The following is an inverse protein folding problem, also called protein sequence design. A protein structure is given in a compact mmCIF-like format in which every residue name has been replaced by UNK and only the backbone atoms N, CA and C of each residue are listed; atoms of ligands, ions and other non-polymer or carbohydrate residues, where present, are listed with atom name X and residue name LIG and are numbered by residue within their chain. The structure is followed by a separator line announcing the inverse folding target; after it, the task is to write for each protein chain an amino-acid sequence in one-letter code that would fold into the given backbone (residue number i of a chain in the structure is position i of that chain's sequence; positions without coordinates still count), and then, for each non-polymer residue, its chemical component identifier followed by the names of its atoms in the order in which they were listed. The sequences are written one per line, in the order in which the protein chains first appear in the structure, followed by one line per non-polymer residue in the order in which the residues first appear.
data_IF_082613084710
#
_entry.id   IF_082613084710
#
_cell.length_a   1.000
_cell.length_b   1.000
_cell.length_c   1.000
_cell.angle_alpha   90.00
_cell.angle_beta   90.00
_cell.angle_gamma   90.00
#
_symmetry.space_group_name_H-M   'P 1'
#
loop_
_entity.id
_entity.type
_entity.pdbx_description
1 polymer ?
#
# COMPACT_ATOMS: atom_id res chain seq x y z
N UNK A 1 -9.55 21.16 -10.23
CA UNK A 1 -10.22 22.13 -11.05
C UNK A 1 -11.42 21.88 -11.22
N UNK A 2 -13.03 22.82 -11.22
CA UNK A 2 -13.67 23.40 -10.98
C UNK A 2 -14.64 22.76 -12.14
N UNK A 3 -15.45 21.65 -11.84
CA UNK A 3 -15.83 20.89 -12.85
C UNK A 3 -16.84 22.41 -13.93
N UNK A 4 -17.00 21.91 -15.26
CA UNK A 4 -17.40 22.95 -16.60
C UNK A 4 -19.24 23.64 -15.97
N UNK A 5 -19.46 22.57 -15.66
CA UNK A 5 -21.13 22.70 -15.20
C UNK A 5 -21.16 23.83 -14.09
N UNK A 6 -20.30 23.26 -12.82
CA UNK A 6 -20.60 24.25 -11.72
C UNK A 6 -20.07 25.42 -12.14
N UNK A 7 -18.86 25.46 -12.66
CA UNK A 7 -18.61 27.01 -13.54
C UNK A 7 -19.43 27.85 -14.05
N UNK A 8 -20.63 27.33 -14.89
CA UNK A 8 -21.35 28.39 -15.79
C UNK A 8 -22.21 28.15 -14.95
N UNK A 9 -22.64 27.17 -14.21
CA UNK A 9 -24.05 27.53 -12.88
C UNK A 9 -23.35 28.79 -12.29
N UNK A 10 -22.14 29.32 -11.49
CA UNK A 10 -21.89 30.15 -10.80
C UNK A 10 -21.73 31.94 -11.67
N UNK A 11 -21.38 31.38 -12.74
CA UNK A 11 -21.66 32.40 -14.14
C UNK A 11 -22.92 32.98 -14.26
N UNK A 12 -23.98 32.21 -14.22
CA UNK A 12 -25.25 32.66 -14.41
C UNK A 12 -25.99 33.15 -13.17
N UNK A 13 -25.62 32.70 -11.67
CA UNK A 13 -26.02 33.66 -10.68
C UNK A 13 -25.44 34.82 -10.30
N UNK A 14 -24.32 35.07 -11.30
CA UNK A 14 -23.56 36.40 -11.43
C UNK A 14 -22.54 36.17 -10.59
N UNK A 15 -21.88 35.07 -9.45
CA UNK A 15 -21.29 34.74 -7.99
C UNK A 15 -19.64 34.95 -8.89
N UNK A 16 -18.74 35.69 -8.12
CA UNK A 16 -17.22 36.18 -8.44
C UNK A 16 -16.62 34.72 -8.15
N UNK A 17 -16.11 33.99 -8.86
CA UNK A 17 -14.82 32.59 -9.10
C UNK A 17 -14.09 33.31 -8.58
N UNK A 18 -13.21 32.86 -7.59
CA UNK A 18 -11.65 32.36 -7.26
C UNK A 18 -11.12 31.91 -7.83
N UNK A 19 -10.31 31.39 -8.59
CA UNK A 19 -9.60 30.17 -8.44
C UNK A 19 -7.73 30.06 -8.02
N UNK A 20 -7.80 29.28 -7.13
CA UNK A 20 -6.86 29.04 -5.72
C UNK A 20 -6.55 27.80 -5.69
N UNK A 21 -5.34 27.27 -5.30
CA UNK A 21 -5.12 25.88 -4.59
C UNK A 21 -5.87 25.35 -3.84
N UNK A 22 -6.58 24.36 -3.48
CA UNK A 22 -7.31 23.83 -2.51
C UNK A 22 -6.55 23.98 -1.04
N UNK A 23 -7.14 25.08 -0.29
CA UNK A 23 -6.48 25.46 0.92
C UNK A 23 -6.62 24.29 2.34
N UNK A 24 -7.85 23.55 1.58
CA UNK A 24 -7.96 21.73 2.82
C UNK A 24 -7.01 20.91 2.51
N UNK A 25 -6.74 21.08 1.22
CA UNK A 25 -5.51 19.99 0.90
C UNK A 25 -4.52 19.95 1.80
N UNK A 26 -3.97 21.26 1.59
CA UNK A 26 -2.48 21.69 2.49
C UNK A 26 -3.14 21.46 4.33
N UNK A 27 -3.65 22.06 4.62
CA UNK A 27 -4.42 22.01 6.00
C UNK A 27 -4.59 20.16 6.41
N UNK A 28 -5.36 19.30 5.55
CA UNK A 28 -5.52 18.09 5.87
C UNK A 28 -3.99 17.10 5.43
N UNK A 29 -3.29 17.75 4.53
CA UNK A 29 -2.16 17.11 4.90
C UNK A 29 -1.05 16.91 6.07
N UNK A 30 -1.08 18.13 6.95
CA UNK A 30 -0.28 17.85 8.27
C UNK A 30 -1.39 17.95 9.25
N UNK A 31 -1.25 16.73 9.77
CA UNK A 31 -1.81 15.85 11.07
C UNK A 31 -1.37 16.47 12.26
N UNK A 32 -2.69 16.44 12.95
CA UNK A 32 -2.30 16.99 14.19
C UNK A 32 -1.78 16.30 15.20
N UNK A 33 -1.77 15.58 16.69
CA UNK A 33 -0.87 15.59 17.62
C UNK A 33 -2.23 14.10 17.76
N UNK A 34 -3.84 14.40 17.52
CA UNK A 34 -4.57 13.09 17.70
C UNK A 34 -4.86 12.59 16.93
N UNK A 35 -4.98 12.89 15.37
CA UNK A 35 -4.91 12.09 14.52
C UNK A 35 -3.39 11.33 14.54
N UNK A 36 -2.22 11.40 14.77
CA UNK A 36 -0.94 10.91 14.91
C UNK A 36 -1.05 9.91 15.83
N UNK A 37 -1.42 9.96 16.76
CA UNK A 37 -1.69 9.35 18.01
C UNK A 37 -2.59 8.07 17.50
N UNK A 38 -4.01 8.56 17.02
CA UNK A 38 -5.05 7.88 16.26
C UNK A 38 -3.64 6.61 15.30
N UNK A 39 -3.14 7.14 14.38
CA UNK A 39 -2.60 6.67 13.08
C UNK A 39 -1.87 5.25 13.79
N UNK A 40 -1.11 5.95 14.43
CA UNK A 40 -0.09 4.72 15.56
C UNK A 40 -0.62 3.58 16.18
N UNK A 41 -2.20 4.05 16.35
CA UNK A 41 -2.64 3.16 17.57
C UNK A 41 -3.73 2.14 15.86
N UNK A 42 -3.87 2.61 15.49
CA UNK A 42 -4.32 2.08 13.78
C UNK A 42 -3.72 0.81 13.56
N UNK A 43 -1.89 1.38 13.57
CA UNK A 43 -0.94 0.68 12.82
C UNK A 43 -0.60 -0.67 13.74
N UNK A 44 -0.52 -0.36 14.69
CA UNK A 44 -0.11 -1.30 15.69
C UNK A 44 -1.10 -2.53 15.83
N UNK A 45 -2.55 -2.04 15.55
CA UNK A 45 -3.80 -3.15 16.12
C UNK A 45 -3.99 -3.91 13.91
N UNK A 46 -3.52 -3.30 13.25
CA UNK A 46 -3.64 -3.79 11.96
C UNK A 46 -2.20 -4.66 12.05
N UNK A 47 -1.20 -4.00 12.35
CA UNK A 47 0.54 -5.07 12.30
C UNK A 47 0.02 -6.39 12.96
N UNK A 48 -0.61 -6.33 13.91
CA UNK A 48 -1.48 -7.70 14.98
C UNK A 48 -1.93 -8.65 14.37
N UNK A 49 -2.93 -7.98 13.07
CA UNK A 49 -4.07 -8.58 12.36
C UNK A 49 -3.28 -9.14 11.27
N UNK A 50 -2.10 -8.63 10.48
CA UNK A 50 -1.62 -8.85 9.17
C UNK A 50 -0.54 -9.84 9.85
N UNK A 51 -0.10 -9.65 10.93
CA UNK A 51 1.18 -10.72 11.29
C UNK A 51 0.22 -11.89 11.41
N UNK A 52 -0.59 -11.87 12.25
CA UNK A 52 -1.16 -13.60 12.68
C UNK A 52 -1.62 -14.15 11.21
N UNK A 53 -2.17 -13.15 10.41
CA UNK A 53 -2.67 -13.71 9.02
C UNK A 53 -0.97 -14.35 8.41
N UNK A 54 -0.76 -13.93 8.13
CA UNK A 54 0.94 -14.33 7.45
C UNK A 54 1.67 -15.60 8.49
N UNK A 55 1.65 -15.69 9.67
CA UNK A 55 1.42 -16.62 10.10
C UNK A 55 1.07 -18.01 10.11
N UNK A 56 -0.37 -17.78 10.27
CA UNK A 56 -1.19 -18.59 9.38
C UNK A 56 -0.82 -19.32 7.91
N UNK A 57 -0.58 -18.29 7.10
CA UNK A 57 -0.59 -18.41 5.67
C UNK A 57 0.02 -19.24 5.43
N UNK A 58 1.81 -18.86 6.37
CA UNK A 58 2.89 -19.60 6.76
C UNK A 58 2.94 -21.29 7.21
N UNK A 59 2.33 -21.57 7.98
CA UNK A 59 2.18 -22.72 8.48
C UNK A 59 0.89 -23.25 7.64
N UNK A 60 -0.05 -22.97 6.52
CA UNK A 60 -1.29 -23.87 6.24
C UNK A 60 -0.14 -23.99 4.69
N UNK A 61 0.42 -23.00 3.96
CA UNK A 61 1.09 -22.97 2.75
C UNK A 61 1.74 -24.78 2.68
N UNK A 62 2.01 -25.57 3.48
CA UNK A 62 2.66 -26.75 3.17
C UNK A 62 1.75 -27.84 3.81
N UNK A 63 0.62 -27.94 4.26
CA UNK A 63 0.02 -28.55 4.77
C UNK A 63 -1.79 -28.76 3.65
N UNK A 64 -2.49 -27.75 3.46
CA UNK A 64 -2.83 -27.50 2.77
C UNK A 64 -3.06 -26.84 1.21
N UNK A 65 -3.49 -27.20 0.16
CA UNK A 65 -4.00 -26.35 -0.47
C UNK A 65 -4.29 -24.61 -0.85
N UNK A 66 -3.81 -24.40 0.13
CA UNK A 66 -4.08 -22.74 0.19
C UNK A 66 -4.04 -22.05 -1.22
N UNK A 67 -4.75 -20.84 -1.30
CA UNK A 67 -5.10 -20.50 -2.49
C UNK A 67 -5.16 -19.12 -2.28
N UNK A 68 -4.84 -18.00 -3.16
CA UNK A 68 -5.00 -16.88 -2.83
C UNK A 68 -6.13 -16.17 -2.56
N UNK A 69 -7.27 -16.41 -2.86
CA UNK A 69 -8.29 -16.21 -2.39
C UNK A 69 -9.03 -16.46 -0.81
N UNK A 70 -8.31 -17.67 -0.83
CA UNK A 70 -8.56 -18.41 0.60
C UNK A 70 -7.33 -17.21 1.87
N UNK A 71 -6.27 -16.67 1.50
CA UNK A 71 -5.12 -15.98 2.01
C UNK A 71 -6.31 -14.65 2.11
N UNK A 72 -6.46 -13.87 0.97
CA UNK A 72 -7.14 -12.70 0.92
C UNK A 72 -8.13 -12.79 2.50
N UNK A 73 -9.44 -13.80 1.96
CA UNK A 73 -10.56 -13.58 2.92
C UNK A 73 -9.81 -14.02 4.47
N UNK A 74 -8.34 -14.94 4.72
CA UNK A 74 -8.04 -14.65 6.55
C UNK A 74 -7.39 -13.41 6.89
N UNK A 75 -6.92 -12.51 5.88
CA UNK A 75 -6.29 -11.43 5.97
C UNK A 75 -7.24 -10.67 6.11
N UNK A 76 -8.65 -10.16 5.47
CA UNK A 76 -10.17 -9.34 5.67
C UNK A 76 -10.42 -10.08 7.47
N UNK A 77 -10.79 -11.14 7.23
CA UNK A 77 -11.45 -11.79 8.45
C UNK A 77 -10.48 -11.23 10.17
N UNK A 78 -9.24 -11.73 9.62
CA UNK A 78 -8.47 -10.86 11.13
C UNK A 78 -8.41 -9.35 11.77
N UNK A 79 -8.59 -8.69 10.85
CA UNK A 79 -9.46 -7.31 10.55
C UNK A 79 -10.43 -7.12 11.10
N UNK A 80 -11.77 -7.76 10.46
CA UNK A 80 -12.98 -7.52 11.23
C UNK A 80 -13.03 -7.90 12.61
N UNK A 81 -12.27 -8.09 13.26
CA UNK A 81 -12.34 -9.22 14.59
C UNK A 81 -11.88 -7.49 15.44
N UNK A 82 -11.51 -6.73 15.05
CA UNK A 82 -10.90 -5.43 15.49
C UNK A 82 -12.23 -4.62 15.57
N UNK A 83 -12.27 -4.15 16.76
CA UNK A 83 -13.59 -3.21 17.14
C UNK A 83 -13.77 -1.82 16.63
N UNK A 84 -12.37 -1.65 16.43
CA UNK A 84 -12.38 -0.03 15.41
C UNK A 84 -12.29 -0.29 13.72
N UNK A 85 -12.23 -1.24 13.04
CA UNK A 85 -12.21 -1.59 12.09
C UNK A 85 -13.45 -0.40 11.09
N UNK A 86 -14.19 -0.11 10.38
CA UNK A 86 -15.00 0.26 9.68
C UNK A 86 -14.64 -0.72 8.57
N UNK A 87 -13.69 -0.72 7.98
CA UNK A 87 -14.22 -1.42 6.56
C UNK A 87 -12.60 -1.19 6.03
N UNK A 88 -12.05 -1.77 4.63
CA UNK A 88 -10.91 -2.13 4.11
C UNK A 88 -10.63 -0.79 3.29
N UNK A 89 -9.28 -0.30 3.80
CA UNK A 89 -8.62 0.94 2.90
C UNK A 89 -8.87 0.70 0.90
N UNK A 90 -8.82 -0.36 1.00
CA UNK A 90 -8.54 -0.77 -0.63
C UNK A 90 -8.63 -2.27 -0.92
N UNK A 91 -9.18 -2.50 -1.38
CA UNK A 91 -9.20 -4.20 -1.67
C UNK A 91 -8.05 -5.29 -1.92
N UNK A 92 -7.63 -5.91 -0.45
CA UNK A 92 -7.01 -6.88 -0.28
C UNK A 92 -6.14 -7.23 -1.54
N UNK A 93 -4.86 -7.14 -2.03
CA UNK A 93 -4.04 -7.72 -2.84
C UNK A 93 -3.17 -8.78 -2.31
N UNK A 94 -3.29 -10.14 -3.17
CA UNK A 94 -2.36 -11.18 -2.37
C UNK A 94 -1.94 -12.15 -3.58
N UNK A 95 -0.73 -11.84 -4.26
CA UNK A 95 -0.56 -12.83 -5.00
C UNK A 95 0.68 -14.11 -5.20
N UNK A 96 0.61 -14.82 -5.93
CA UNK A 96 1.85 -15.82 -5.31
C UNK A 96 2.29 -15.94 -6.74
N UNK A 97 3.73 -16.28 -7.05
CA UNK A 97 4.33 -16.13 -8.04
C UNK A 97 4.68 -15.25 -9.03
N UNK A 98 4.31 -15.43 -10.13
CA UNK A 98 3.69 -14.45 -11.32
C UNK A 98 2.46 -13.71 -10.94
N UNK A 99 1.72 -13.72 -10.19
CA UNK A 99 0.84 -12.64 -10.42
C UNK A 99 1.15 -11.89 -8.99
N UNK A 100 2.04 -12.26 -8.42
CA UNK A 100 2.51 -10.92 -7.23
C UNK A 100 2.94 -10.05 -8.19
N UNK A 101 3.67 -9.89 -9.56
CA UNK A 101 4.26 -9.35 -10.10
C UNK A 101 3.49 -8.13 -10.93
N UNK A 102 2.04 -8.43 -10.48
CA UNK A 102 0.64 -7.92 -11.47
C UNK A 102 0.42 -6.75 -10.56
N UNK A 103 0.66 -5.51 -10.84
CA UNK A 103 0.12 -4.03 -10.36
C UNK A 103 -1.26 -4.05 -10.21
N UNK A 104 -1.28 -3.58 -8.72
CA UNK A 104 -3.08 -3.77 -8.14
C UNK A 104 -3.26 -4.95 -8.60
N UNK A 105 -2.90 -6.37 -8.21
CA UNK A 105 -3.48 -7.69 -8.96
C UNK A 105 -5.06 -7.89 -7.88
N UNK A 106 -5.86 -8.35 -8.47
CA UNK A 106 -7.05 -9.32 -7.80
C UNK A 106 -7.24 -10.26 -7.99
N UNK A 107 -7.38 -11.26 -7.18
CA UNK A 107 -7.53 -12.62 -7.74
C UNK A 107 -9.25 -12.90 -7.71
N UNK A 108 -9.35 -13.42 -8.90
CA UNK A 108 -10.85 -13.63 -9.68
C UNK A 108 -10.90 -15.34 -9.23
N UNK A 109 -12.26 -15.95 -9.31
CA UNK A 109 -12.20 -17.33 -9.65
C UNK A 109 -11.22 -18.20 -11.12
N UNK A 110 -11.24 -17.54 -11.81
CA UNK A 110 -10.65 -17.80 -12.75
C UNK A 110 -8.59 -18.00 -13.14
N UNK A 111 -8.49 -16.12 -12.08
CA UNK A 111 -6.79 -16.10 -11.71
C UNK A 111 -6.46 -16.81 -10.50
N UNK A 112 -7.15 -17.39 -9.86
CA UNK A 112 -6.91 -17.70 -8.54
C UNK A 112 -6.18 -19.09 -8.21
N UNK A 113 -4.73 -18.51 -7.62
CA UNK A 113 -3.72 -19.46 -7.82
C UNK A 113 -3.57 -20.75 -6.56
N UNK A 114 -3.07 -21.44 -6.04
CA UNK A 114 -2.49 -22.40 -5.63
C UNK A 114 -1.21 -21.33 -5.01
N UNK A 115 -1.17 -21.05 -3.81
CA UNK A 115 0.42 -20.63 -3.08
C UNK A 115 0.75 -21.55 -2.97
N UNK A 116 1.89 -21.57 -3.57
CA UNK A 116 3.25 -22.89 -3.38
C UNK A 116 4.32 -22.43 -2.33
N UNK A 117 4.93 -23.28 -1.78
CA UNK A 117 6.03 -23.25 -1.10
C UNK A 117 7.16 -22.27 -1.60
N UNK A 118 7.34 -22.38 -2.80
CA UNK A 118 8.45 -22.16 -3.63
C UNK A 118 8.21 -20.74 -4.38
N UNK A 119 7.27 -20.40 -4.25
CA UNK A 119 6.57 -18.67 -4.67
C UNK A 119 7.00 -18.10 -4.01
N UNK A 120 7.48 -16.89 -4.35
CA UNK A 120 7.82 -15.39 -3.73
C UNK A 120 5.53 -15.11 -3.17
N UNK A 121 5.55 -14.79 -2.29
CA UNK A 121 4.12 -14.46 -1.89
C UNK A 121 3.51 -12.53 -1.65
N UNK A 122 2.91 -12.21 -2.42
CA UNK A 122 2.87 -10.33 -2.03
C UNK A 122 1.55 -10.64 -1.64
N UNK A 123 1.56 -9.37 -0.31
CA UNK A 123 -0.01 -9.12 0.40
C UNK A 123 0.53 -7.58 0.21
N UNK A 124 -0.44 -6.87 -0.43
CA UNK A 124 -0.76 -5.55 -0.53
C UNK A 124 -2.33 -5.02 0.47
N UNK A 125 -2.42 -4.59 1.58
CA UNK A 125 -3.35 -4.53 2.07
C UNK A 125 -3.43 -3.63 3.32
N UNK A 126 -4.83 -3.38 3.36
CA UNK A 126 -5.10 -2.16 4.73
C UNK A 126 -6.46 -1.78 5.66
N UNK A 127 -6.23 -1.39 6.31
CA UNK A 127 -7.61 -1.22 6.15
C UNK A 127 -8.16 0.30 7.26
N UNK A 128 -9.66 0.93 7.14
CA UNK A 128 -9.75 1.64 7.68
C UNK A 128 -10.28 2.18 9.17
N UNK A 129 -9.88 2.64 10.32
CA UNK A 129 -10.52 2.03 11.39
C UNK A 129 -10.61 3.93 11.66
N UNK A 130 -11.66 3.84 12.81
CA UNK A 130 -12.45 4.84 13.35
C UNK A 130 -10.90 6.08 13.68
N UNK A 131 -9.75 5.58 14.06
CA UNK A 131 -9.09 6.72 14.51
C UNK A 131 -7.70 6.64 13.54
N UNK A 132 -7.80 5.72 12.28
CA UNK A 132 -7.02 5.79 11.66
C UNK A 132 -6.61 4.98 10.11
N UNK A 133 -6.41 5.08 9.02
CA UNK A 133 -5.81 4.37 8.34
C UNK A 133 -4.54 3.60 8.41
N UNK A 134 -4.51 2.29 7.68
CA UNK A 134 -3.51 1.25 7.28
C UNK A 134 -3.56 1.38 5.61
N UNK A 135 -1.83 0.80 5.39
CA UNK A 135 -1.33 0.34 4.09
C UNK A 135 -0.21 -0.39 4.29
N UNK A 136 -0.26 -1.49 4.22
CA UNK A 136 0.81 -2.58 4.31
C UNK A 136 1.01 -3.47 3.07
N UNK A 137 2.60 -3.06 2.47
CA UNK A 137 2.74 -4.10 1.73
C UNK A 137 4.01 -5.27 1.82
N UNK A 138 3.80 -6.20 2.11
CA UNK A 138 4.91 -7.01 2.25
C UNK A 138 5.33 -8.39 0.94
N UNK A 139 6.49 -8.80 0.73
CA UNK A 139 6.78 -9.93 0.21
C UNK A 139 7.25 -10.81 1.12
N UNK A 140 6.82 -11.93 0.81
CA UNK A 140 7.17 -13.12 1.61
C UNK A 140 7.52 -14.21 1.39
N UNK A 141 8.61 -14.80 1.70
CA UNK A 141 9.50 -16.52 1.00
C UNK A 141 8.61 -17.92 2.08
N UNK A 142 8.28 -18.90 1.97
CA UNK A 142 8.10 -20.07 2.89
C UNK A 142 9.02 -21.16 2.65
N UNK A 143 10.15 -21.42 1.87
CA UNK A 143 11.66 -21.59 1.90
C UNK A 143 12.85 -21.26 1.23
N UNK A 144 13.80 -21.65 1.33
CA UNK A 144 14.76 -20.85 0.95
C UNK A 144 14.77 -20.01 -0.17
N UNK A 145 15.42 -18.91 -0.71
CA UNK A 145 15.12 -18.13 -1.57
C UNK A 145 16.36 -17.98 -2.64
N UNK A 146 16.23 -17.96 -4.19
CA UNK A 146 17.01 -17.77 -5.08
C UNK A 146 18.10 -17.17 -4.43
N UNK A 147 19.33 -17.00 -4.74
CA UNK A 147 20.54 -15.85 -5.09
C UNK A 147 19.91 -14.52 -5.66
N UNK A 148 18.80 -14.47 -6.45
CA UNK A 148 18.24 -13.81 -7.05
C UNK A 148 17.43 -12.77 -6.83
N UNK A 149 16.20 -13.49 -6.19
CA UNK A 149 15.69 -13.41 -5.53
C UNK A 149 15.89 -12.56 -3.92
N UNK A 150 17.37 -12.67 -3.07
CA UNK A 150 17.96 -12.21 -2.21
C UNK A 150 18.34 -10.97 -3.01
N UNK A 151 19.16 -10.75 -3.97
CA UNK A 151 19.54 -9.71 -4.77
C UNK A 151 18.59 -8.51 -4.76
N UNK A 152 17.33 -8.90 -5.48
CA UNK A 152 16.47 -7.94 -5.97
C UNK A 152 15.79 -7.41 -4.52
N UNK A 153 15.83 -8.69 -3.91
CA UNK A 153 15.01 -7.83 -1.92
C UNK A 153 15.76 -6.93 -1.76
N UNK A 154 17.22 -7.09 -1.89
CA UNK A 154 17.92 -6.61 -0.70
C UNK A 154 18.14 -4.94 -2.03
N UNK A 155 18.81 -4.98 -3.22
CA UNK A 155 18.14 -3.35 -3.61
C UNK A 155 17.05 -2.12 -3.50
N UNK A 156 16.14 -2.85 -3.50
CA UNK A 156 14.76 -3.02 -3.25
C UNK A 156 14.63 -2.46 -1.54
N UNK A 157 15.14 -3.15 -0.82
CA UNK A 157 15.31 -2.45 0.59
C UNK A 157 16.32 -1.54 0.97
N UNK A 158 17.43 -1.29 -0.26
CA UNK A 158 18.38 -0.19 -0.35
C UNK A 158 17.75 1.40 -0.74
N UNK A 159 17.20 1.04 -1.50
CA UNK A 159 15.85 1.99 -2.04
C UNK A 159 15.11 2.87 -1.20
N UNK A 160 14.58 1.58 -0.21
CA UNK A 160 13.73 2.01 0.65
C UNK A 160 14.01 3.18 1.82
N UNK A 161 15.36 2.38 2.63
CA UNK A 161 16.11 3.05 3.46
C UNK A 161 16.36 4.29 2.91
N UNK A 162 16.46 4.49 1.31
CA UNK A 162 17.73 5.67 0.98
C UNK A 162 16.21 6.44 1.10
N UNK A 163 14.60 6.53 0.70
CA UNK A 163 13.87 7.56 0.82
C UNK A 163 13.76 7.49 2.16
N UNK A 164 13.54 6.83 3.22
CA UNK A 164 13.08 6.88 4.76
C UNK A 164 14.04 7.86 5.36
N UNK A 165 15.59 8.00 5.24
CA UNK A 165 16.69 8.87 5.60
C UNK A 165 16.75 9.87 4.62
N UNK A 166 16.25 10.27 3.66
CA UNK A 166 16.49 11.37 2.69
C UNK A 166 15.97 12.33 3.46
N UNK A 167 16.73 13.41 3.47
CA UNK A 167 16.82 15.18 4.22
C UNK A 167 15.90 15.60 3.00
N UNK A 168 15.44 16.82 2.80
CA UNK A 168 14.91 17.47 1.66
C UNK A 168 14.31 18.30 2.17
N UNK A 169 14.52 19.58 0.92
CA UNK A 169 13.91 20.60 1.73
C UNK A 169 12.11 21.14 1.09
N UNK A 170 11.98 22.36 1.73
CA UNK A 170 10.31 22.64 1.49
C UNK A 170 10.16 22.63 0.34
N UNK A 171 10.84 22.95 -0.93
CA UNK A 171 10.79 23.15 -2.22
C UNK A 171 10.91 21.78 -2.92
N UNK A 172 11.82 20.98 -1.98
CA UNK A 172 11.03 19.28 -2.99
C UNK A 172 10.07 18.18 -3.31
N UNK A 173 9.89 18.27 -4.09
CA UNK A 173 8.60 17.30 -4.67
C UNK A 173 8.75 15.35 -4.65
N UNK A 174 7.64 14.57 -4.36
CA UNK A 174 8.04 12.77 -4.08
C UNK A 174 8.50 12.76 -5.94
N UNK A 175 9.10 13.77 -7.16
CA UNK A 175 9.49 13.32 -8.20
C UNK A 175 10.99 13.32 -7.89
N UNK A 176 11.84 13.93 -6.86
CA UNK A 176 13.12 13.58 -6.73
C UNK A 176 13.45 12.71 -5.51
N UNK A 177 12.32 12.69 -4.68
CA UNK A 177 12.54 11.07 -3.86
C UNK A 177 12.14 9.87 -4.47
N UNK A 178 11.52 9.92 -5.88
CA UNK A 178 11.49 8.58 -6.73
C UNK A 178 12.99 8.52 -7.09
N UNK A 179 13.61 9.23 -7.85
CA UNK A 179 15.32 8.84 -8.01
C UNK A 179 15.73 7.85 -6.66
N UNK A 180 15.78 8.34 -5.76
CA UNK A 180 16.38 7.92 -4.41
C UNK A 180 15.97 6.11 -4.55
N UNK A 181 14.60 6.15 -4.26
CA UNK A 181 13.72 4.23 -4.35
C UNK A 181 14.31 3.72 -5.78
N UNK A 182 14.68 4.30 -6.65
CA UNK A 182 15.08 3.53 -7.85
C UNK A 182 16.46 3.41 -8.23
N UNK A 183 17.37 4.20 -7.26
CA UNK A 183 19.00 4.04 -7.76
C UNK A 183 19.39 3.14 -7.60
N UNK A 184 19.37 2.26 -6.68
CA UNK A 184 19.91 0.68 -6.51
C UNK A 184 19.27 -0.01 -7.54
N UNK A 185 18.30 -0.55 -8.22
CA UNK A 185 17.52 -0.75 -9.14
C UNK A 185 17.87 -0.57 -10.32
N UNK A 186 18.01 0.88 -10.65
CA UNK A 186 18.61 1.37 -11.89
C UNK A 186 20.39 0.79 -12.25
N UNK A 187 21.08 0.91 -11.14
CA UNK A 187 22.87 0.32 -11.11
C UNK A 187 22.49 -1.01 -11.25
N UNK A 188 21.35 -1.83 -11.53
CA UNK A 188 21.87 -3.04 -11.98
C UNK A 188 20.79 -3.17 -12.98
N UNK A 189 20.77 -2.46 -13.82
CA UNK A 189 19.46 -2.52 -15.03
C UNK A 189 18.22 -2.66 -14.92
N UNK A 190 17.87 -2.86 -13.80
CA UNK A 190 16.43 -2.96 -13.34
C UNK A 190 15.72 -2.14 -12.90
N UNK A 191 14.02 -1.86 -12.94
CA UNK A 191 13.18 -0.72 -12.31
C UNK A 191 11.93 -1.37 -12.00
N UNK A 192 10.92 -0.99 -11.86
CA UNK A 192 8.99 -1.24 -11.62
C UNK A 192 8.77 -0.14 -12.40
N UNK A 193 7.16 -0.54 -12.23
CA UNK A 193 6.53 -0.06 -13.58
C UNK A 193 5.39 1.01 -12.98
N UNK A 194 5.34 0.79 -11.33
CA UNK A 194 4.10 1.59 -10.66
C UNK A 194 5.34 2.45 -9.61
N UNK A 195 4.33 3.44 -9.20
CA UNK A 195 4.63 4.90 -8.21
C UNK A 195 5.50 4.02 -6.98
N UNK A 196 6.19 5.11 -6.99
CA UNK A 196 7.00 4.83 -5.50
C UNK A 196 6.20 5.16 -4.41
N UNK A 197 5.18 6.27 -4.30
CA UNK A 197 4.24 7.13 -3.23
C UNK A 197 3.00 6.51 -3.43
N UNK A 198 2.33 6.00 -2.35
CA UNK A 198 1.68 4.97 -2.29
C UNK A 198 -0.30 6.32 -2.42
N UNK A 199 -0.88 5.92 -3.66
CA UNK A 199 -1.88 6.83 -3.75
C UNK A 199 -2.65 7.28 -2.83
N UNK A 200 -3.11 6.20 -1.83
CA UNK A 200 -4.03 5.86 -0.80
C UNK A 200 -3.62 7.30 0.24
N UNK A 201 -2.61 8.23 0.59
CA UNK A 201 -2.30 9.22 1.07
C UNK A 201 -2.67 10.56 0.74
N UNK A 202 -2.66 10.38 -0.45
CA UNK A 202 -3.89 11.32 -0.93
C UNK A 202 -5.29 11.44 -1.10
N UNK A 203 -5.59 10.49 -0.72
CA UNK A 203 -7.01 10.51 -0.54
C UNK A 203 -7.60 10.43 1.01
N UNK A 204 -6.55 10.14 2.11
CA UNK A 204 -6.73 10.36 3.48
C UNK A 204 -6.55 11.68 4.76
#
# INVERSE_FOLDING_TARGET
TLPANIHNFFRLIKTKVKFMNDPIEKLKSQKNSVEIKGMKSAHLRDGIALTRSIYWIKNKVNTQQLTEIQAVKKIDDNRLKNKKFHSLSFPTIAGSGPNGAIVHYHATKKSNRRIKDTDLFLIDSGGQYLDGTTDVTRTISFKKVSKEQKKMNTLVLKGHIAVATSKFSKSETGKSLNTNARKYLRQHDCDFDHGTGPVSYTHL
#
